data_IF_308189881187
#
_entry.id   IF_308189881187
#
_cell.length_a   1.000
_cell.length_b   1.000
_cell.length_c   1.000
_cell.angle_alpha   90.00
_cell.angle_beta   90.00
_cell.angle_gamma   90.00
#
_symmetry.space_group_name_H-M   'P 1'
#
loop_
_entity.id
_entity.type
_entity.pdbx_description
1 polymer ?
#
# COMPACT_ATOMS: atom_id res chain seq x y z
N UNK A 1 -3.88 -32.40 -6.13
CA UNK A 1 -4.35 -30.91 -4.97
C UNK A 1 -3.41 -30.27 -5.51
N UNK A 2 -4.12 -29.25 -6.48
CA UNK A 2 -2.93 -28.12 -6.54
C UNK A 2 -3.11 -27.33 -5.43
N UNK A 3 -2.07 -27.16 -4.31
CA UNK A 3 -1.98 -25.79 -3.47
C UNK A 3 -2.56 -24.46 -4.21
N UNK A 4 -3.04 -23.81 -3.97
CA UNK A 4 -3.71 -22.71 -4.50
C UNK A 4 -3.07 -21.29 -4.21
N UNK A 5 -2.14 -21.03 -5.03
CA UNK A 5 -0.77 -20.06 -4.53
C UNK A 5 -1.76 -19.04 -3.47
N UNK A 6 -1.39 -18.54 -1.97
CA UNK A 6 -2.12 -17.19 -1.61
C UNK A 6 -2.62 -16.22 -2.66
N UNK A 7 -3.19 -15.48 -2.76
CA UNK A 7 -3.79 -14.59 -4.06
C UNK A 7 -3.46 -12.95 -3.16
N UNK A 8 -2.65 -11.79 -3.58
CA UNK A 8 -1.82 -10.96 -2.43
C UNK A 8 -2.41 -9.47 -3.60
N UNK A 9 -2.62 -8.95 -2.76
CA UNK A 9 -2.89 -7.39 -3.54
C UNK A 9 -1.68 -6.08 -2.51
N UNK A 10 -1.26 -5.83 -3.64
CA UNK A 10 -0.26 -4.12 -3.32
C UNK A 10 -1.39 -3.21 -3.31
N UNK A 11 -1.07 -2.41 -1.94
CA UNK A 11 -2.09 -1.35 -1.82
C UNK A 11 -1.28 0.14 -1.44
N UNK A 12 -1.51 0.59 -2.66
CA UNK A 12 -0.92 2.39 -2.49
C UNK A 12 -1.77 3.57 -2.77
N UNK A 13 -0.82 4.54 -1.77
CA UNK A 13 -1.68 5.44 -0.98
C UNK A 13 -0.99 6.69 -1.05
N UNK A 14 -1.42 8.14 -1.26
CA UNK A 14 -0.19 9.30 -1.21
C UNK A 14 -0.31 9.53 -0.13
N UNK A 15 -1.29 9.28 0.87
CA UNK A 15 -1.10 9.55 2.49
C UNK A 15 -2.17 8.83 3.33
N UNK A 16 -1.64 8.80 4.64
CA UNK A 16 -2.81 7.76 5.75
C UNK A 16 -3.80 8.77 6.51
N UNK A 17 -4.24 9.74 6.12
CA UNK A 17 -4.57 10.54 6.75
C UNK A 17 -6.24 9.95 7.14
N UNK A 18 -6.88 10.65 8.48
CA UNK A 18 -8.57 10.08 8.19
C UNK A 18 -9.04 10.96 7.74
N UNK A 19 -8.73 10.52 6.25
CA UNK A 19 -9.83 10.97 5.30
C UNK A 19 -11.01 10.09 4.53
N UNK A 20 -12.18 10.23 3.98
CA UNK A 20 -12.55 9.62 3.36
C UNK A 20 -12.29 8.30 2.61
N UNK A 21 -10.99 8.16 1.85
CA UNK A 21 -10.33 7.52 0.81
C UNK A 21 -9.47 6.80 1.56
N UNK A 22 -8.71 7.14 2.74
CA UNK A 22 -8.41 6.02 3.61
C UNK A 22 -9.37 5.11 4.13
N UNK A 23 -10.14 5.63 4.95
CA UNK A 23 -11.06 5.19 5.40
C UNK A 23 -11.86 4.11 4.78
N UNK A 24 -12.07 4.41 3.18
CA UNK A 24 -12.33 3.51 2.55
C UNK A 24 -11.79 2.15 2.29
N UNK A 25 -9.96 2.30 1.79
CA UNK A 25 -8.69 1.35 1.55
C UNK A 25 -8.96 0.17 3.49
N UNK A 26 -9.10 1.15 4.14
CA UNK A 26 -9.19 0.09 5.36
C UNK A 26 -10.21 -0.41 5.60
N UNK A 27 -10.98 -0.53 5.02
CA UNK A 27 -12.63 -1.16 5.11
C UNK A 27 -12.62 -2.12 4.05
N UNK A 28 -11.89 -2.08 3.14
CA UNK A 28 -11.21 -2.68 1.95
C UNK A 28 -10.43 -3.76 2.53
N UNK A 29 -9.30 -3.19 3.45
CA UNK A 29 -8.30 -4.31 3.79
C UNK A 29 -8.78 -5.17 4.78
N UNK A 30 -9.73 -4.51 5.81
CA UNK A 30 -10.31 -5.83 6.75
C UNK A 30 -11.19 -6.74 6.12
N UNK A 31 -12.01 -6.26 4.83
CA UNK A 31 -13.23 -7.32 4.43
C UNK A 31 -12.24 -8.79 3.31
N UNK A 32 -11.28 -7.94 3.36
CA UNK A 32 -10.02 -9.12 2.50
C UNK A 32 -8.98 -10.14 3.29
N UNK A 33 -9.57 -9.02 4.89
CA UNK A 33 -8.75 -9.95 5.78
C UNK A 33 -8.92 -11.22 5.85
N UNK A 34 -7.85 -12.05 5.78
CA UNK A 34 -7.41 -13.94 5.67
C UNK A 34 -7.61 -14.30 4.35
N UNK A 35 -8.46 -13.88 3.78
CA UNK A 35 -8.72 -13.79 2.26
C UNK A 35 -7.33 -14.34 1.37
N UNK A 36 -6.79 -12.64 1.79
CA UNK A 36 -5.87 -12.00 0.99
C UNK A 36 -4.24 -11.65 1.64
N UNK A 37 -2.94 -11.95 0.92
CA UNK A 37 -1.80 -11.04 1.79
C UNK A 37 -2.45 -9.54 1.09
N UNK A 38 -2.10 -9.12 2.30
CA UNK A 38 -1.96 -7.24 1.75
C UNK A 38 -0.48 -7.05 2.13
N UNK A 39 -0.28 -5.98 1.20
CA UNK A 39 0.77 -4.87 1.48
C UNK A 39 0.54 -3.77 1.51
N UNK A 40 1.23 -2.66 1.75
CA UNK A 40 0.61 -1.19 1.81
C UNK A 40 1.87 -0.60 1.64
N UNK A 41 1.66 0.44 0.73
CA UNK A 41 2.94 1.57 0.27
C UNK A 41 2.03 2.90 1.16
N UNK A 42 3.07 3.55 1.27
CA UNK A 42 1.69 5.15 1.98
C UNK A 42 3.04 5.47 2.64
N UNK A 43 3.43 6.66 2.70
CA UNK A 43 3.63 7.85 3.71
C UNK A 43 2.90 7.57 5.09
N UNK A 44 3.67 7.83 6.43
CA UNK A 44 3.17 7.54 7.47
C UNK A 44 1.86 8.30 8.03
N UNK A 45 1.28 8.07 8.81
CA UNK A 45 -0.29 8.68 9.35
C UNK A 45 -0.71 8.29 9.93
N UNK A 46 -2.30 8.84 10.72
CA UNK A 46 -2.70 8.68 11.93
C UNK A 46 -3.69 7.23 11.66
N UNK A 47 -3.62 6.61 10.54
CA UNK A 47 -4.95 5.08 10.42
C UNK A 47 -3.46 4.34 10.09
N UNK A 48 -2.42 4.45 9.94
CA UNK A 48 -1.34 3.45 9.70
C UNK A 48 -1.30 2.30 11.04
N UNK A 49 -1.97 2.41 12.15
CA UNK A 49 -1.53 1.93 13.12
C UNK A 49 -2.88 0.83 13.10
N UNK A 50 -4.00 0.98 12.38
CA UNK A 50 -5.04 0.49 11.57
C UNK A 50 -4.82 -0.56 10.80
N UNK A 51 -3.74 0.06 9.47
CA UNK A 51 -3.90 -1.64 8.42
C UNK A 51 -2.67 -1.93 9.46
N UNK A 52 -1.92 -2.31 10.28
CA UNK A 52 -0.87 -2.67 11.21
C UNK A 52 -1.81 -3.98 11.78
N UNK A 53 -2.66 -2.81 12.90
CA UNK A 53 -3.71 -4.56 12.97
C UNK A 53 -4.09 -5.47 12.09
N UNK A 54 -4.25 -5.05 11.54
CA UNK A 54 -5.09 -5.87 10.11
C UNK A 54 -3.77 -7.03 9.78
N UNK A 55 -3.25 -7.47 9.60
CA UNK A 55 -1.90 -7.75 9.81
C UNK A 55 -1.36 -7.20 8.21
N UNK A 56 -1.40 -6.21 7.61
CA UNK A 56 -0.55 -5.80 6.22
C UNK A 56 0.94 -5.56 6.22
N UNK A 57 1.36 -6.07 5.66
CA UNK A 57 3.00 -5.41 5.54
C UNK A 57 2.96 -4.28 4.90
N UNK A 58 3.76 -3.10 5.65
CA UNK A 58 3.71 -2.14 5.47
C UNK A 58 5.19 -1.50 5.32
N UNK A 59 5.42 -0.69 4.16
CA UNK A 59 6.76 -0.42 3.67
C UNK A 59 6.58 1.20 3.43
N UNK A 60 6.78 2.84 4.22
CA UNK A 60 6.97 3.87 4.06
C UNK A 60 7.60 4.02 2.78
N UNK A 61 6.79 5.82 2.60
CA UNK A 61 7.90 6.46 1.40
C UNK A 61 7.49 8.07 1.47
N UNK A 62 8.28 8.86 1.65
CA UNK A 62 7.96 10.11 1.62
C UNK A 62 6.72 10.78 1.14
N UNK A 63 6.21 11.92 1.50
CA UNK A 63 4.87 12.36 0.54
C UNK A 63 5.61 13.00 -0.50
N UNK A 64 5.07 12.75 -1.81
CA UNK A 64 5.42 12.91 -2.93
C UNK A 64 5.81 14.28 -3.35
N UNK A 65 4.27 15.16 -2.49
CA UNK A 65 4.20 16.87 -2.55
C UNK A 65 5.76 16.94 -2.08
N UNK A 66 6.13 16.67 -1.27
CA UNK A 66 6.72 17.45 -0.35
C UNK A 66 8.29 17.04 -0.90
N UNK A 67 8.77 15.74 -0.91
CA UNK A 67 9.95 14.90 -1.71
C UNK A 67 9.65 14.30 -2.91
N UNK A 68 9.72 14.65 -4.03
CA UNK A 68 9.35 14.13 -5.38
C UNK A 68 10.14 13.08 -5.80
N UNK A 69 11.79 13.77 -5.83
CA UNK A 69 12.38 12.80 -6.28
C UNK A 69 13.04 11.82 -5.81
N UNK A 70 13.10 12.28 -4.30
CA UNK A 70 13.64 11.00 -3.48
C UNK A 70 12.17 10.13 -2.76
N UNK A 71 11.37 10.64 -2.59
CA UNK A 71 10.06 9.85 -2.84
C UNK A 71 9.81 8.99 -3.68
N UNK A 72 10.25 9.20 -5.09
CA UNK A 72 9.75 8.04 -5.78
C UNK A 72 10.75 6.95 -5.95
N UNK A 73 12.13 7.34 -5.53
CA UNK A 73 13.26 6.30 -5.12
C UNK A 73 12.53 5.59 -4.09
N UNK A 74 11.90 6.01 -2.74
CA UNK A 74 12.19 5.06 -1.59
C UNK A 74 10.99 4.12 -1.99
N UNK A 75 9.78 4.99 -2.93
CA UNK A 75 8.59 4.45 -3.43
C UNK A 75 9.25 2.63 -4.01
N UNK A 76 10.02 2.84 -5.19
CA UNK A 76 10.02 2.17 -5.59
C UNK A 76 11.69 0.96 -5.15
N UNK A 77 11.77 0.94 -4.27
CA UNK A 77 12.55 0.78 -3.00
C UNK A 77 11.93 -0.31 -1.98
N UNK A 78 10.37 0.31 -1.22
CA UNK A 78 9.99 -0.23 -0.99
C UNK A 78 8.89 -1.39 -1.37
N UNK A 79 8.27 -0.93 -2.40
CA UNK A 79 7.70 -1.63 -3.56
C UNK A 79 8.55 -2.63 -3.87
N UNK A 80 9.76 -2.95 -4.05
CA UNK A 80 10.90 -4.19 -4.61
C UNK A 80 10.64 -4.84 -3.27
N UNK A 81 11.40 -4.79 -2.03
CA UNK A 81 11.11 -5.03 -0.79
C UNK A 81 10.00 -5.77 -0.85
N UNK A 82 8.67 -4.85 -1.05
CA UNK A 82 7.76 -5.74 -0.79
C UNK A 82 7.01 -6.48 -1.52
N UNK A 83 7.09 -6.64 -2.99
CA UNK A 83 7.37 -8.00 -3.89
C UNK A 83 8.39 -8.72 -3.83
N UNK A 84 9.39 -8.71 -2.75
CA UNK A 84 9.63 -10.16 -2.49
C UNK A 84 9.24 -10.65 -1.23
N UNK A 85 8.87 -10.36 -0.45
CA UNK A 85 8.08 -10.79 0.66
C UNK A 85 6.22 -11.20 0.56
N UNK A 86 5.39 -10.17 -0.61
CA UNK A 86 4.65 -10.69 -0.93
C UNK A 86 4.45 -10.12 -2.02
N UNK A 87 4.33 -11.30 -2.93
CA UNK A 87 4.69 -11.12 -4.89
C UNK A 87 3.23 -10.62 -5.33
N UNK A 88 2.57 -9.48 -5.43
CA UNK A 88 1.40 -9.23 -5.64
C UNK A 88 0.55 -9.49 -7.20
N UNK A 89 -0.50 -9.93 -6.88
CA UNK A 89 -1.22 -10.53 -8.07
C UNK A 89 -1.73 -9.44 -8.77
N UNK A 90 -2.27 -8.18 -7.73
CA UNK A 90 -2.89 -7.03 -8.47
C UNK A 90 -2.48 -5.79 -7.26
N UNK A 91 -2.35 -4.54 -7.69
CA UNK A 91 -1.94 -3.33 -7.28
C UNK A 91 -3.05 -2.91 -7.25
N UNK A 92 -4.00 -2.71 -6.17
CA UNK A 92 -4.54 -1.40 -5.62
C UNK A 92 -4.01 0.01 -5.70
N UNK A 93 -4.20 0.65 -6.30
CA UNK A 93 -3.69 2.45 -6.77
C UNK A 93 -4.84 3.32 -6.12
N UNK A 94 -4.55 3.77 -5.05
CA UNK A 94 -5.57 4.60 -4.50
C UNK A 94 -4.80 6.22 -5.12
N UNK A 95 -5.36 7.02 -6.34
CA UNK A 95 -4.38 7.63 -7.00
C UNK A 95 -5.46 8.85 -7.12
N UNK A 96 -5.08 10.06 -6.26
CA UNK A 96 -5.49 11.56 -6.93
C UNK A 96 -4.09 11.77 -7.92
N UNK A 97 -4.20 13.20 -8.13
CA UNK A 97 -3.08 13.92 -8.65
C UNK A 97 -1.76 13.63 -8.08
N UNK A 98 -1.57 13.84 -6.73
CA UNK A 98 -0.57 13.56 -5.87
C UNK A 98 0.61 12.30 -6.35
N UNK A 99 -0.16 11.39 -7.17
CA UNK A 99 0.49 10.29 -7.14
C UNK A 99 1.11 9.99 -8.99
N UNK A 100 0.74 10.49 -9.23
CA UNK A 100 1.48 10.97 -11.18
C UNK A 100 2.18 10.79 -11.03
N UNK A 101 3.76 11.59 -10.51
CA UNK A 101 4.76 10.99 -10.43
C UNK A 101 5.08 9.40 -10.48
N UNK A 102 4.29 8.32 -9.69
CA UNK A 102 5.01 7.24 -10.01
C UNK A 102 4.37 6.29 -10.99
N UNK A 103 3.81 6.93 -12.03
CA UNK A 103 3.08 6.59 -13.26
C UNK A 103 3.92 6.47 -14.42
N UNK A 104 5.42 7.00 -13.89
CA UNK A 104 6.01 7.16 -15.04
C UNK A 104 7.46 5.87 -15.13
#
# INVERSE_FOLDING_TARGET
MSEGRARSVLMVLPYLETGGTERHVLALAEGLRGELALGLLAPPGPLLDEFLRLGVRYCAFPRLAQRVVSGVRAFRRGRTALTHVIPPDATHRQAGAELAPLAR
#
